data_IF_193575602171
#
_entry.id   IF_193575602171
#
_cell.length_a   1.000
_cell.length_b   1.000
_cell.length_c   1.000
_cell.angle_alpha   90.00
_cell.angle_beta   90.00
_cell.angle_gamma   90.00
#
_symmetry.space_group_name_H-M   'P 1'
#
loop_
_entity.id
_entity.type
_entity.pdbx_description
1 polymer ?
#
# COMPACT_ATOMS: atom_id res chain seq x y z
N UNK A 1 15.57 -9.47 25.06
CA UNK A 1 14.78 -8.73 24.85
C UNK A 1 13.43 -8.04 25.44
N UNK A 2 13.10 -6.78 26.28
CA UNK A 2 11.85 -6.89 26.82
C UNK A 2 11.21 -6.19 25.41
N UNK A 3 9.88 -6.64 25.28
CA UNK A 3 9.08 -6.39 24.45
C UNK A 3 8.82 -4.83 24.76
N UNK A 4 8.61 -3.97 23.53
CA UNK A 4 8.31 -2.37 23.59
C UNK A 4 6.88 -2.82 23.33
N UNK A 5 5.89 -2.29 24.20
CA UNK A 5 4.40 -2.58 24.05
C UNK A 5 4.30 -1.26 22.38
N UNK A 6 3.40 -1.99 21.66
CA UNK A 6 3.14 -1.23 20.17
C UNK A 6 1.67 0.15 20.61
N UNK A 7 2.51 0.88 21.34
CA UNK A 7 1.39 1.71 21.38
C UNK A 7 1.87 3.07 20.71
N UNK A 8 0.61 3.86 20.43
CA UNK A 8 0.25 4.97 19.10
C UNK A 8 1.50 4.91 17.72
N UNK A 9 0.66 4.13 16.87
CA UNK A 9 0.71 4.46 15.41
C UNK A 9 0.07 5.58 15.49
N UNK A 10 0.13 6.39 15.03
CA UNK A 10 -0.33 7.61 14.89
C UNK A 10 -0.96 7.43 13.27
N UNK A 11 -2.68 7.40 13.13
CA UNK A 11 -3.14 7.07 12.53
C UNK A 11 -3.38 8.97 12.47
N UNK A 12 -3.18 9.51 11.77
CA UNK A 12 -3.40 11.52 11.69
C UNK A 12 -5.10 11.55 11.51
N UNK A 13 -5.59 11.84 12.10
CA UNK A 13 -7.29 12.36 12.19
C UNK A 13 -7.80 13.09 11.51
N UNK A 14 -6.83 14.23 11.33
CA UNK A 14 -7.48 15.47 10.69
C UNK A 14 -6.60 15.38 8.92
N UNK A 15 -7.94 15.14 8.10
CA UNK A 15 -7.40 15.30 6.79
C UNK A 15 -6.51 16.34 5.85
N UNK A 16 -7.22 17.44 6.64
CA UNK A 16 -5.98 19.06 5.78
C UNK A 16 -5.25 19.20 6.34
N UNK A 17 -4.38 18.24 7.05
CA UNK A 17 -2.53 18.23 7.20
C UNK A 17 -1.83 17.27 6.25
N UNK A 18 -2.90 16.21 5.68
CA UNK A 18 -2.56 14.75 5.36
C UNK A 18 -2.23 14.45 3.69
N UNK A 19 -2.87 15.58 2.75
CA UNK A 19 -3.31 15.26 1.58
C UNK A 19 -2.97 16.96 0.88
N UNK A 20 -2.16 17.32 -0.46
CA UNK A 20 -2.51 18.23 -1.23
C UNK A 20 -3.83 17.95 -1.64
N UNK A 21 -5.15 18.68 -1.54
CA UNK A 21 -6.29 18.58 -2.50
C UNK A 21 -6.43 19.59 -3.89
N UNK A 22 -7.35 18.73 -4.99
CA UNK A 22 -7.27 19.77 -6.61
C UNK A 22 -9.25 19.05 -7.03
N UNK A 23 -9.89 19.58 -7.12
CA UNK A 23 -11.16 20.10 -7.50
C UNK A 23 -11.29 20.19 -8.75
N UNK A 24 -12.17 19.51 -9.57
CA UNK A 24 -12.91 19.89 -10.53
C UNK A 24 -14.00 19.29 -10.85
N UNK A 25 -15.25 20.53 -10.97
CA UNK A 25 -16.17 20.43 -10.67
C UNK A 25 -16.96 19.61 -12.18
N UNK A 26 -18.07 19.00 -11.74
CA UNK A 26 -18.40 18.27 -12.83
C UNK A 26 -19.51 19.12 -14.33
N UNK A 27 -19.37 18.73 -15.14
CA UNK A 27 -20.07 19.42 -16.56
C UNK A 27 -21.37 19.52 -16.45
N UNK A 28 -21.99 20.78 -16.47
CA UNK A 28 -23.48 20.89 -16.48
C UNK A 28 -23.75 20.42 -18.16
N UNK A 29 -25.02 19.91 -18.13
CA UNK A 29 -25.12 19.23 -19.73
C UNK A 29 -26.73 20.56 -19.81
N UNK A 30 -27.12 19.83 -20.62
CA UNK A 30 -28.63 20.69 -21.18
C UNK A 30 -29.93 19.97 -19.99
N UNK A 31 -29.83 18.75 -20.04
CA UNK A 31 -30.37 17.96 -19.26
C UNK A 31 -29.61 17.06 -17.93
N UNK A 32 -29.55 18.40 -16.80
CA UNK A 32 -28.58 17.97 -15.87
C UNK A 32 -26.48 17.48 -15.63
N UNK A 33 -26.69 17.10 -14.84
CA UNK A 33 -24.96 17.06 -14.56
C UNK A 33 -24.81 15.94 -15.43
N UNK A 34 -23.15 15.79 -16.49
CA UNK A 34 -22.73 14.81 -16.87
C UNK A 34 -22.43 13.79 -15.84
N UNK A 35 -22.87 12.46 -16.90
CA UNK A 35 -23.06 11.37 -15.95
C UNK A 35 -21.57 11.50 -15.09
N UNK A 36 -21.48 10.73 -13.12
CA UNK A 36 -20.71 10.10 -12.96
C UNK A 36 -19.46 9.18 -13.74
N UNK A 37 -18.90 9.31 -13.85
CA UNK A 37 -17.64 8.04 -14.69
C UNK A 37 -17.91 6.56 -13.43
N UNK A 38 -17.89 5.41 -14.24
CA UNK A 38 -17.40 4.43 -13.57
C UNK A 38 -15.63 4.16 -13.04
N UNK A 39 -15.16 3.27 -12.05
CA UNK A 39 -14.21 3.00 -11.43
C UNK A 39 -12.91 3.02 -13.32
N UNK A 40 -13.96 2.00 -14.19
CA UNK A 40 -12.87 1.86 -15.37
C UNK A 40 -12.64 3.62 -16.47
N UNK A 41 -13.49 4.02 -16.64
CA UNK A 41 -14.01 5.05 -17.17
C UNK A 41 -12.90 6.41 -16.42
N UNK A 42 -12.76 6.45 -15.36
CA UNK A 42 -11.80 7.07 -14.51
C UNK A 42 -10.52 6.89 -14.48
N UNK A 43 -9.78 5.12 -14.92
CA UNK A 43 -8.98 5.56 -15.27
C UNK A 43 -8.77 5.39 -16.63
N UNK A 44 -9.42 5.36 -17.76
CA UNK A 44 -9.26 5.17 -19.12
C UNK A 44 -9.09 6.58 -19.67
N UNK A 45 -10.27 7.42 -19.19
CA UNK A 45 -10.44 8.74 -19.79
C UNK A 45 -9.18 9.60 -19.63
N UNK A 46 -8.74 10.07 -18.46
CA UNK A 46 -7.83 10.49 -18.05
C UNK A 46 -6.47 10.52 -18.49
N UNK A 47 -6.12 9.06 -18.99
CA UNK A 47 -5.34 8.48 -19.91
C UNK A 47 -5.38 8.64 -21.47
N UNK A 48 -6.34 8.67 -21.91
CA UNK A 48 -6.56 8.90 -23.70
C UNK A 48 -5.59 9.62 -24.13
N UNK A 49 -4.94 10.43 -23.43
CA UNK A 49 -3.77 11.36 -24.38
C UNK A 49 -2.46 11.11 -23.40
N UNK A 50 -1.94 10.34 -22.86
CA UNK A 50 -0.66 9.78 -22.28
C UNK A 50 -0.47 8.87 -22.47
N UNK A 51 0.69 8.55 -22.68
CA UNK A 51 1.40 7.39 -22.81
C UNK A 51 1.22 6.04 -21.71
N UNK A 52 0.94 6.86 -20.07
CA UNK A 52 0.65 5.95 -19.00
C UNK A 52 -0.43 4.76 -19.04
N UNK A 53 -0.70 3.92 -18.45
CA UNK A 53 -1.57 3.18 -17.97
C UNK A 53 -1.72 3.19 -16.56
N UNK A 54 -2.94 4.38 -15.82
CA UNK A 54 -3.59 3.79 -14.82
C UNK A 54 -4.12 3.30 -14.13
N UNK A 55 -3.48 2.36 -13.26
CA UNK A 55 -4.32 1.60 -12.74
C UNK A 55 -4.96 1.62 -11.17
N UNK A 56 -5.90 0.80 -10.56
CA UNK A 56 -6.68 0.95 -9.39
C UNK A 56 -5.74 0.14 -8.34
N UNK A 57 -5.13 0.48 -7.19
CA UNK A 57 -4.61 -0.39 -6.11
C UNK A 57 -5.55 -0.28 -4.64
N UNK A 58 -7.09 -0.12 -5.01
CA UNK A 58 -8.04 0.09 -4.10
C UNK A 58 -8.52 -1.28 -3.59
N UNK A 59 -8.92 -2.10 -4.40
CA UNK A 59 -9.61 -3.10 -4.70
C UNK A 59 -8.55 -4.49 -4.91
N UNK A 60 -8.16 -5.61 -4.36
CA UNK A 60 -7.52 -6.64 -4.59
C UNK A 60 -8.46 -7.97 -4.17
N UNK A 61 -9.93 -7.56 -4.62
CA UNK A 61 -10.88 -8.90 -4.46
C UNK A 61 -11.03 -9.70 -5.53
N UNK A 62 -11.63 -10.62 -5.42
CA UNK A 62 -11.91 -11.39 -7.04
C UNK A 62 -12.84 -10.90 -7.63
N UNK A 63 -13.96 -10.01 -8.06
CA UNK A 63 -14.85 -9.51 -8.70
C UNK A 63 -14.25 -8.61 -9.02
N UNK A 64 -12.85 -8.17 -9.56
CA UNK A 64 -12.39 -6.83 -10.76
C UNK A 64 -13.51 -6.81 -11.53
N UNK A 65 -14.19 -7.19 -11.84
CA UNK A 65 -14.78 -6.90 -13.36
C UNK A 65 -16.01 -6.35 -12.80
N UNK A 66 -16.75 -6.59 -11.73
CA UNK A 66 -17.75 -5.86 -11.01
C UNK A 66 -17.56 -4.51 -11.03
N UNK A 67 -16.34 -4.32 -9.85
CA UNK A 67 -15.51 -3.14 -9.65
C UNK A 67 -15.70 -2.63 -10.87
N UNK A 68 -14.78 -2.26 -11.29
CA UNK A 68 -14.67 -1.79 -12.61
C UNK A 68 -15.88 -0.82 -13.13
N UNK A 69 -16.87 -1.21 -13.06
CA UNK A 69 -18.48 -1.08 -13.83
C UNK A 69 -18.85 0.18 -12.64
N UNK A 70 -18.50 0.04 -11.17
CA UNK A 70 -19.18 1.03 -10.17
C UNK A 70 -18.79 2.41 -10.90
N UNK A 71 -19.59 3.25 -10.09
CA UNK A 71 -19.87 4.67 -10.17
C UNK A 71 -18.72 4.90 -9.06
N UNK A 72 -17.90 5.96 -9.54
CA UNK A 72 -17.69 6.86 -8.22
C UNK A 72 -18.01 7.13 -7.49
N UNK A 73 -19.21 7.45 -7.60
CA UNK A 73 -20.16 7.60 -6.76
C UNK A 73 -19.93 7.37 -5.12
N UNK A 74 -19.55 7.76 -4.39
CA UNK A 74 -18.89 7.04 -3.05
C UNK A 74 -17.73 6.67 -2.57
N UNK A 75 -17.25 6.20 -3.42
CA UNK A 75 -15.99 5.71 -3.60
C UNK A 75 -14.41 6.82 -3.57
N UNK A 76 -13.20 6.06 -2.92
CA UNK A 76 -12.04 6.46 -2.71
C UNK A 76 -11.14 5.56 -3.45
N UNK A 77 -10.47 5.81 -4.61
CA UNK A 77 -9.80 5.21 -5.83
C UNK A 77 -8.59 5.90 -5.60
N UNK A 78 -7.91 5.01 -4.99
CA UNK A 78 -6.27 4.99 -4.95
C UNK A 78 -5.59 4.12 -6.67
N UNK A 79 -5.56 5.78 -7.42
CA UNK A 79 -4.60 5.54 -8.44
C UNK A 79 -3.46 5.46 -8.86
N UNK A 80 -2.88 4.97 -9.69
CA UNK A 80 -1.45 5.11 -9.45
C UNK A 80 -0.57 4.37 -11.02
N UNK A 81 0.57 4.29 -11.51
CA UNK A 81 1.43 3.96 -12.45
C UNK A 81 2.36 2.58 -12.25
N UNK A 82 2.00 1.36 -12.84
CA UNK A 82 2.86 0.33 -12.22
C UNK A 82 4.22 0.67 -12.26
N UNK A 83 5.21 0.32 -11.86
CA UNK A 83 6.58 0.83 -11.75
C UNK A 83 7.14 2.46 -11.52
N UNK A 84 6.16 3.18 -11.66
CA UNK A 84 6.62 4.69 -11.32
C UNK A 84 5.76 4.95 -10.06
N UNK A 85 4.24 5.03 -9.88
CA UNK A 85 3.98 5.30 -8.64
C UNK A 85 4.26 5.10 -7.74
N UNK A 86 4.28 5.57 -6.09
CA UNK A 86 4.75 5.45 -4.93
C UNK A 86 4.07 4.80 -4.16
N UNK A 87 2.76 6.04 -4.06
CA UNK A 87 2.19 5.79 -3.49
C UNK A 87 0.44 5.71 -3.88
N UNK A 88 0.61 6.57 -5.44
CA UNK A 88 -0.26 6.66 -6.35
C UNK A 88 -1.24 8.28 -5.61
N UNK A 89 -2.20 8.31 -5.92
CA UNK A 89 -3.17 9.53 -5.53
C UNK A 89 -4.18 9.46 -5.45
N UNK A 90 -5.44 9.48 -4.49
CA UNK A 90 -6.90 9.28 -4.86
C UNK A 90 -7.96 10.25 -5.25
N UNK A 91 -8.81 9.76 -5.95
CA UNK A 91 -9.63 10.34 -6.80
C UNK A 91 -11.37 9.49 -5.71
N UNK A 92 -11.93 10.61 -6.04
CA UNK A 92 -13.39 10.60 -5.18
C UNK A 92 -14.05 11.53 -5.73
N UNK A 93 -15.69 11.18 -6.46
CA UNK A 93 -16.61 11.81 -6.89
C UNK A 93 -17.35 12.47 -5.47
N UNK A 94 -17.42 13.99 -4.93
CA UNK A 94 -18.08 14.39 -4.70
C UNK A 94 -19.32 14.79 -4.96
N UNK A 95 -20.58 14.28 -4.21
CA UNK A 95 -21.92 13.97 -5.08
C UNK A 95 -22.21 15.35 -4.45
N UNK A 96 -22.45 15.90 -3.51
CA UNK A 96 -22.74 17.25 -2.62
C UNK A 96 -22.36 18.60 -3.77
N UNK A 97 -21.03 18.07 -3.75
CA UNK A 97 -20.85 19.21 -4.74
C UNK A 97 -20.52 19.53 -6.19
N UNK A 98 -20.91 18.01 -6.84
CA UNK A 98 -21.16 17.65 -7.88
C UNK A 98 -19.69 17.49 -8.52
N UNK A 99 -18.14 17.55 -7.89
CA UNK A 99 -17.08 17.48 -8.09
C UNK A 99 -16.34 16.28 -8.22
N UNK A 100 -15.44 15.67 -8.86
CA UNK A 100 -13.47 15.42 -8.71
C UNK A 100 -13.02 15.96 -7.69
N UNK A 101 -12.66 15.32 -6.59
CA UNK A 101 -12.01 15.48 -5.68
C UNK A 101 -10.20 14.51 -5.73
N UNK A 102 -9.45 15.13 -6.54
CA UNK A 102 -7.96 14.32 -6.31
C UNK A 102 -6.89 14.90 -5.34
N UNK A 103 -6.57 13.67 -4.04
CA UNK A 103 -5.67 13.91 -3.28
C UNK A 103 -4.43 13.00 -3.16
N UNK A 104 -3.11 13.83 -3.27
CA UNK A 104 -2.07 13.47 -2.87
C UNK A 104 -1.65 13.57 -1.66
N UNK A 105 -1.43 12.62 -1.21
CA UNK A 105 -1.01 12.32 0.23
C UNK A 105 0.62 13.37 0.60
N UNK A 106 0.69 12.89 1.96
CA UNK A 106 2.30 13.71 2.67
C UNK A 106 2.37 11.99 2.94
N UNK A 107 3.43 11.96 3.09
CA UNK A 107 4.61 12.11 2.36
C UNK A 107 4.30 11.53 0.54
N UNK A 108 4.57 12.00 -0.52
CA UNK A 108 4.33 11.35 -1.73
C UNK A 108 5.70 11.59 -2.38
N UNK A 109 5.74 11.06 -3.78
CA UNK A 109 7.01 10.72 -4.13
C UNK A 109 6.92 12.07 -5.30
N UNK A 110 7.86 12.60 -6.22
CA UNK A 110 7.89 13.65 -6.94
C UNK A 110 7.24 13.00 -7.89
N UNK A 111 7.02 11.71 -8.47
CA UNK A 111 6.54 10.99 -9.40
C UNK A 111 5.25 10.99 -9.23
N UNK A 112 4.70 10.73 -8.17
CA UNK A 112 3.33 10.71 -7.45
C UNK A 112 2.70 12.08 -7.70
N UNK A 113 3.48 13.38 -7.48
CA UNK A 113 2.47 14.05 -8.44
C UNK A 113 2.80 14.42 -9.75
N UNK A 114 3.51 14.18 -10.05
CA UNK A 114 3.75 14.36 -11.79
C UNK A 114 2.89 13.55 -12.28
N UNK A 115 2.62 12.29 -11.89
CA UNK A 115 1.16 11.53 -12.94
C UNK A 115 0.12 12.28 -11.87
N UNK A 116 -0.20 12.63 -10.90
CA UNK A 116 -1.20 13.01 -10.50
C UNK A 116 -2.06 14.37 -11.12
N UNK A 117 -0.69 15.21 -11.28
CA UNK A 117 -0.76 16.38 -12.41
C UNK A 117 -1.46 15.68 -14.12
N UNK A 118 -0.51 14.65 -14.89
CA UNK A 118 -1.38 14.31 -15.69
C UNK A 118 -2.00 13.89 -15.97
N UNK A 119 -2.82 13.01 -14.70
CA UNK A 119 -4.54 12.55 -14.60
C UNK A 119 -5.00 13.67 -14.42
N UNK A 120 -5.06 15.09 -13.77
CA UNK A 120 -5.78 16.15 -13.98
C UNK A 120 -5.60 16.59 -15.27
N UNK A 121 -4.88 16.78 -15.57
CA UNK A 121 -4.81 17.56 -17.07
C UNK A 121 -6.07 16.60 -18.25
N UNK A 122 -6.04 15.54 -18.07
CA UNK A 122 -6.70 14.73 -18.96
C UNK A 122 -7.94 14.76 -18.62
N UNK A 123 -8.51 14.56 -17.19
CA UNK A 123 -9.73 14.46 -16.34
C UNK A 123 -10.39 16.22 -16.66
N UNK A 124 -9.90 17.08 -16.98
CA UNK A 124 -10.04 18.64 -16.85
C UNK A 124 -10.36 18.94 -18.60
N UNK A 125 -9.58 18.09 -19.39
CA UNK A 125 -10.09 17.84 -20.62
C UNK A 125 -11.14 17.69 -21.25
N UNK A 126 -11.77 16.30 -20.58
CA UNK A 126 -12.72 15.60 -20.62
C UNK A 126 -14.25 16.28 -20.24
N UNK A 127 -14.23 17.19 -18.94
CA UNK A 127 -14.90 17.68 -18.41
C UNK A 127 -15.19 19.40 -19.02
N UNK A 128 -13.74 19.19 -19.20
CA UNK A 128 -14.07 20.92 -20.20
C UNK A 128 -14.16 22.34 -18.70
N UNK A 129 -13.61 21.66 -17.76
CA UNK A 129 -13.28 22.74 -16.32
C UNK A 129 -12.48 22.46 -15.88
N UNK A 130 -11.89 23.94 -15.51
CA UNK A 130 -10.77 24.49 -14.67
C UNK A 130 -10.40 23.14 -13.58
N UNK A 131 -8.51 23.38 -12.91
CA UNK A 131 -8.26 22.65 -11.68
C UNK A 131 -8.59 23.92 -10.37
N UNK A 132 -9.19 23.37 -9.41
CA UNK A 132 -8.80 24.32 -8.29
C UNK A 132 -8.18 23.88 -7.20
N UNK A 133 -6.98 24.52 -6.85
CA UNK A 133 -6.75 23.89 -5.38
C UNK A 133 -7.80 24.15 -4.13
N UNK A 134 -7.19 23.88 -3.23
CA UNK A 134 -7.63 23.96 -1.82
C UNK A 134 -7.55 24.84 -1.16
N UNK A 135 -6.31 25.74 -2.08
CA UNK A 135 -6.40 27.18 -1.58
C UNK A 135 -6.93 28.43 -2.41
N UNK A 136 -7.97 27.79 -3.49
CA UNK A 136 -8.27 28.45 -4.16
C UNK A 136 -7.96 28.87 -5.50
N UNK A 137 -6.09 28.54 -5.78
CA UNK A 137 -5.61 28.90 -7.38
C UNK A 137 -6.38 27.95 -7.66
N UNK A 138 -6.65 28.87 -9.43
CA UNK A 138 -7.67 27.88 -10.44
C UNK A 138 -5.93 27.82 -11.79
N UNK A 139 -6.47 26.73 -11.95
CA UNK A 139 -5.36 26.04 -13.09
C UNK A 139 -6.34 25.64 -14.55
N UNK A 140 -5.77 25.92 -15.50
CA UNK A 140 -6.15 25.28 -16.89
C UNK A 140 -5.32 23.86 -17.23
N UNK A 141 -5.82 23.21 -17.35
CA UNK A 141 -5.35 21.77 -17.89
C UNK A 141 -3.93 21.70 -18.46
N UNK A 142 -3.64 22.77 -19.50
CA UNK A 142 -2.24 23.19 -19.91
C UNK A 142 -1.21 23.71 -18.93
N UNK A 143 -1.66 24.32 -17.71
CA UNK A 143 -1.02 24.90 -17.15
C UNK A 143 -0.52 24.34 -15.07
N UNK A 144 -1.49 23.62 -15.08
CA UNK A 144 -1.16 22.56 -13.77
C UNK A 144 -0.26 22.06 -12.98
N UNK A 145 1.06 22.09 -14.26
CA UNK A 145 2.36 21.82 -13.68
C UNK A 145 3.00 23.02 -13.25
N UNK A 146 2.91 24.16 -13.44
CA UNK A 146 2.99 25.33 -12.72
C UNK A 146 2.93 25.98 -11.11
N UNK A 147 1.87 24.41 -10.66
CA UNK A 147 1.74 24.45 -9.32
C UNK A 147 3.54 24.38 -8.89
N UNK A 148 3.54 25.12 -7.96
CA UNK A 148 5.08 24.27 -6.90
C UNK A 148 4.47 23.99 -5.92
N UNK A 149 4.93 22.41 -5.99
CA UNK A 149 4.86 21.30 -5.15
C UNK A 149 5.85 21.31 -4.23
N UNK A 150 6.71 22.18 -4.48
CA UNK A 150 7.87 22.36 -3.33
C UNK A 150 7.57 22.34 -1.75
N UNK A 151 7.22 23.27 -1.58
CA UNK A 151 6.75 23.32 -0.14
C UNK A 151 6.35 21.96 0.57
N UNK A 152 4.91 20.92 -0.69
CA UNK A 152 4.51 20.27 0.17
C UNK A 152 4.71 18.72 0.14
N UNK A 153 6.25 18.68 -0.91
CA UNK A 153 7.03 17.74 -0.52
C UNK A 153 7.97 18.08 0.76
N UNK A 154 8.00 19.20 0.99
CA UNK A 154 9.27 19.50 1.86
C UNK A 154 8.69 19.45 3.46
N UNK A 155 7.31 20.10 3.81
CA UNK A 155 6.46 19.65 4.47
C UNK A 155 6.29 18.24 4.86
N UNK A 156 5.74 17.34 3.93
CA UNK A 156 5.38 15.61 3.78
C UNK A 156 7.00 15.26 4.65
N UNK A 157 8.42 15.58 4.28
CA UNK A 157 9.44 14.83 4.71
C UNK A 157 9.30 15.88 6.45
N UNK A 158 8.93 16.82 6.21
CA UNK A 158 9.05 17.30 8.01
C UNK A 158 7.94 16.41 8.59
N UNK A 159 6.88 16.37 8.15
CA UNK A 159 6.20 15.64 8.91
C UNK A 159 6.84 14.16 9.75
N UNK A 160 7.24 13.72 8.82
CA UNK A 160 8.03 11.93 8.73
C UNK A 160 8.95 12.72 10.04
N UNK A 161 9.92 13.49 9.58
CA UNK A 161 11.02 13.33 10.95
C UNK A 161 10.33 14.09 12.53
N UNK A 162 9.17 14.48 12.20
CA UNK A 162 8.73 14.93 13.83
C UNK A 162 8.15 13.59 14.95
N UNK A 163 7.52 12.66 13.68
CA UNK A 163 6.41 11.93 14.59
C UNK A 163 7.62 10.41 15.02
N UNK A 164 8.92 10.58 14.47
CA UNK A 164 9.80 8.91 15.00
C UNK A 164 9.35 7.65 14.53
N UNK A 165 8.36 7.55 14.14
CA UNK A 165 7.81 6.60 13.30
C UNK A 165 6.29 6.48 12.74
N UNK A 166 6.20 6.88 11.44
CA UNK A 166 5.55 6.32 10.37
C UNK A 166 4.86 5.52 9.74
N UNK A 167 3.49 5.62 9.13
CA UNK A 167 2.98 4.53 8.33
C UNK A 167 2.63 4.98 7.37
N UNK A 168 2.92 4.73 6.09
CA UNK A 168 2.81 5.14 4.33
C UNK A 168 2.24 3.80 3.88
N UNK A 169 1.01 4.19 2.99
CA UNK A 169 0.54 3.33 2.33
C UNK A 169 1.38 3.52 1.01
N UNK A 170 1.47 2.39 0.17
CA UNK A 170 2.56 2.52 -1.18
C UNK A 170 1.42 1.56 -1.60
N UNK A 171 1.35 1.80 -3.13
CA UNK A 171 0.62 0.97 -4.42
C UNK A 171 0.59 -0.70 -3.99
N UNK A 172 1.75 -1.46 -3.60
CA UNK A 172 2.27 -2.68 -3.46
C UNK A 172 2.34 -3.28 -2.04
N UNK A 173 2.74 -2.30 -1.25
CA UNK A 173 2.51 -3.02 0.46
C UNK A 173 2.60 -1.53 1.30
N UNK A 174 1.75 -1.83 2.43
CA UNK A 174 2.18 -1.02 3.16
C UNK A 174 3.58 -0.49 3.94
N UNK A 175 4.22 0.62 4.43
CA UNK A 175 5.39 0.92 4.96
C UNK A 175 5.14 1.48 6.54
N UNK A 176 6.36 0.76 7.35
CA UNK A 176 6.14 1.18 8.63
C UNK A 176 7.79 1.90 8.76
N UNK A 177 8.06 3.35 8.81
CA UNK A 177 9.29 3.78 8.83
C UNK A 177 9.63 4.38 10.12
N UNK A 178 10.73 3.63 10.46
CA UNK A 178 11.35 2.96 11.70
C UNK A 178 12.56 4.31 12.23
N UNK A 179 12.72 4.42 13.13
CA UNK A 179 14.14 4.95 13.96
C UNK A 179 14.91 5.24 12.90
N UNK A 180 15.24 3.81 12.69
CA UNK A 180 16.70 3.91 11.35
C UNK A 180 16.29 4.10 10.32
N UNK A 181 15.23 4.22 9.77
CA UNK A 181 15.01 4.91 8.28
C UNK A 181 14.92 6.56 8.12
N UNK A 182 14.43 7.11 9.63
CA UNK A 182 13.94 8.42 10.10
C UNK A 182 15.01 8.62 9.79
N UNK A 183 16.27 8.28 11.03
CA UNK A 183 17.79 8.46 11.29
C UNK A 183 18.40 9.11 9.75
N UNK A 184 18.31 8.01 8.73
CA UNK A 184 18.73 7.79 7.17
C UNK A 184 18.61 9.42 6.64
N UNK A 185 17.01 9.60 6.64
CA UNK A 185 16.49 10.54 6.20
C UNK A 185 16.95 11.73 6.73
N UNK A 186 16.63 12.16 7.93
CA UNK A 186 17.46 12.94 8.65
C UNK A 186 18.65 13.51 8.29
N UNK A 187 19.90 12.41 7.99
CA UNK A 187 21.27 13.18 8.05
C UNK A 187 21.62 12.92 6.45
N UNK A 188 20.52 12.70 5.53
CA UNK A 188 20.97 12.74 4.30
C UNK A 188 21.32 13.96 3.69
N UNK A 189 21.79 14.17 2.05
CA UNK A 189 22.04 15.76 2.05
C UNK A 189 20.58 16.01 1.41
N UNK A 190 19.77 15.14 0.75
CA UNK A 190 18.80 15.27 -0.09
C UNK A 190 17.47 14.32 0.64
N UNK A 191 16.60 14.67 1.84
CA UNK A 191 15.81 14.00 2.41
C UNK A 191 14.46 13.34 1.52
N UNK A 192 14.60 14.62 0.52
CA UNK A 192 13.24 13.84 -0.40
C UNK A 192 13.56 12.24 -1.11
N UNK A 193 15.37 12.70 -2.05
CA UNK A 193 15.38 11.69 -2.45
C UNK A 193 15.70 10.59 -1.48
N UNK A 194 16.38 10.38 -0.59
CA UNK A 194 16.60 9.20 0.73
C UNK A 194 15.50 8.77 1.21
N UNK A 195 14.00 9.65 1.10
CA UNK A 195 13.12 9.00 1.40
C UNK A 195 12.15 8.05 0.02
N UNK A 196 12.53 8.54 -1.11
CA UNK A 196 12.09 8.04 -2.80
C UNK A 196 12.66 6.51 -2.21
N UNK A 197 14.08 6.90 -2.57
CA UNK A 197 14.44 5.90 -2.99
C UNK A 197 14.45 4.03 -1.66
N UNK A 198 14.24 4.74 -0.56
CA UNK A 198 13.95 3.88 1.02
C UNK A 198 12.69 3.47 0.14
N UNK A 199 11.70 4.25 0.08
CA UNK A 199 10.42 3.48 -0.16
C UNK A 199 10.30 2.85 -1.36
N UNK A 200 10.70 3.30 -2.78
CA UNK A 200 10.86 1.89 -3.69
C UNK A 200 11.93 1.37 -3.97
N UNK A 201 13.14 1.23 -2.97
CA UNK A 201 13.06 -0.04 -2.11
C UNK A 201 12.10 -1.18 -1.90
N UNK A 202 11.71 -0.45 -1.14
CA UNK A 202 10.60 -1.09 -0.45
C UNK A 202 9.69 -1.95 -1.56
N UNK A 203 8.55 -0.60 -2.22
CA UNK A 203 7.86 -1.19 -3.25
C UNK A 203 8.47 -1.99 -4.52
N UNK A 204 9.07 -1.98 -4.31
CA UNK A 204 9.44 -2.82 -6.12
C UNK A 204 10.68 -4.27 -5.31
N UNK A 205 10.34 -4.61 -4.54
CA UNK A 205 10.79 -5.72 -4.10
C UNK A 205 10.10 -6.74 -4.74
N UNK A 206 11.05 -7.90 -5.18
CA UNK A 206 10.23 -8.90 -6.05
C UNK A 206 10.46 -10.18 -4.61
N UNK A 207 8.99 -10.21 -4.46
CA UNK A 207 8.71 -11.56 -3.65
C UNK A 207 7.22 -11.33 -3.47
N UNK A 208 7.10 -13.03 -2.71
CA UNK A 208 6.24 -13.14 -2.33
C UNK A 208 5.89 -12.95 -1.25
N UNK A 209 4.23 -12.36 -1.18
CA UNK A 209 3.54 -11.91 0.24
C UNK A 209 2.33 -12.59 0.60
N UNK A 210 3.01 -13.64 1.94
CA UNK A 210 1.51 -14.31 1.91
C UNK A 210 -0.03 -14.44 2.66
N UNK A 211 -0.80 -14.63 2.02
CA UNK A 211 -2.08 -13.77 2.27
C UNK A 211 -2.31 -15.00 3.67
N UNK A 212 -2.71 -14.48 4.56
CA UNK A 212 -2.95 -15.18 5.91
C UNK A 212 -4.28 -16.08 5.52
N UNK A 213 -4.22 -17.33 5.86
CA UNK A 213 -5.54 -18.11 6.03
C UNK A 213 -5.71 -18.19 7.99
N UNK A 214 -7.00 -17.76 7.33
CA UNK A 214 -7.85 -17.73 8.80
C UNK A 214 -8.79 -18.87 8.84
N UNK A 215 -8.66 -19.56 10.02
CA UNK A 215 -9.34 -21.01 10.36
C UNK A 215 -10.14 -20.67 11.76
N UNK A 216 -10.71 -21.46 12.12
CA UNK A 216 -11.71 -21.59 13.33
C UNK A 216 -11.68 -22.68 13.89
N UNK A 217 -11.00 -23.21 15.00
CA UNK A 217 -10.84 -24.64 15.00
C UNK A 217 -11.42 -24.41 16.94
N UNK A 218 -11.58 -25.33 17.19
CA UNK A 218 -12.35 -25.46 18.96
C UNK A 218 -12.75 -24.18 19.62
N UNK A 219 -13.54 -23.23 18.45
CA UNK A 219 -14.06 -21.68 18.94
C UNK A 219 -12.95 -20.72 19.04
N UNK A 220 -11.71 -21.44 18.54
CA UNK A 220 -10.55 -20.28 18.67
C UNK A 220 -10.39 -19.92 17.01
N UNK A 221 -9.28 -18.81 16.52
CA UNK A 221 -9.38 -18.13 16.04
C UNK A 221 -7.61 -18.92 15.64
N UNK A 222 -7.13 -19.30 14.39
CA UNK A 222 -5.74 -19.42 14.13
C UNK A 222 -5.69 -19.05 12.52
N UNK A 223 -4.31 -18.32 12.83
CA UNK A 223 -3.83 -18.44 11.44
C UNK A 223 -2.50 -19.29 10.80
N UNK A 224 -2.73 -19.31 9.40
CA UNK A 224 -1.63 -19.75 8.72
C UNK A 224 -1.17 -18.92 7.42
N UNK A 225 0.53 -19.01 7.68
CA UNK A 225 0.99 -18.42 6.20
C UNK A 225 1.59 -19.52 5.53
N UNK A 226 1.57 -19.23 4.11
CA UNK A 226 2.34 -20.53 2.87
C UNK A 226 3.75 -19.77 2.52
N UNK A 227 4.55 -20.49 2.92
CA UNK A 227 6.11 -20.35 2.57
C UNK A 227 6.51 -21.26 1.66
N UNK A 228 6.82 -21.13 0.39
CA UNK A 228 6.86 -21.10 -0.62
C UNK A 228 8.54 -21.44 -1.03
N UNK A 229 8.63 -22.85 -0.84
CA UNK A 229 10.52 -23.28 -1.78
C UNK A 229 11.18 -22.51 -2.65
N UNK A 230 12.27 -22.21 -2.74
CA UNK A 230 12.56 -21.37 -3.62
C UNK A 230 11.82 -20.09 -4.05
N UNK A 231 11.04 -19.53 -3.38
CA UNK A 231 10.30 -17.71 -3.59
C UNK A 231 10.98 -17.09 -2.65
N UNK A 232 11.62 -15.94 -2.66
CA UNK A 232 11.94 -14.81 -1.85
C UNK A 232 10.92 -14.11 -1.36
N UNK A 233 10.27 -14.28 -0.27
CA UNK A 233 9.24 -14.08 1.08
C UNK A 233 9.39 -12.74 1.48
N UNK A 234 8.31 -12.13 2.09
CA UNK A 234 7.69 -10.97 2.94
C UNK A 234 6.96 -11.20 3.84
N UNK A 235 7.28 -11.50 5.19
CA UNK A 235 6.39 -11.42 6.34
C UNK A 235 6.81 -10.33 7.17
N UNK A 236 6.03 -10.37 8.36
CA UNK A 236 5.82 -9.54 9.45
C UNK A 236 7.16 -10.51 10.54
N UNK A 237 7.90 -9.36 10.98
CA UNK A 237 9.07 -10.30 11.87
C UNK A 237 8.20 -10.54 13.30
N UNK A 238 7.21 -10.11 13.74
CA UNK A 238 6.12 -10.97 14.40
C UNK A 238 4.70 -11.08 13.65
N UNK A 239 3.97 -11.93 14.50
CA UNK A 239 2.89 -12.06 13.92
C UNK A 239 2.03 -11.23 13.60
N UNK A 240 1.05 -10.77 12.49
CA UNK A 240 0.19 -9.89 12.64
C UNK A 240 -0.38 -10.03 11.26
N UNK A 241 -1.46 -9.95 11.42
CA UNK A 241 -2.62 -9.86 9.81
C UNK A 241 -2.38 -8.47 8.67
N UNK A 242 -1.63 -7.78 9.71
CA UNK A 242 -0.92 -6.69 8.72
C UNK A 242 -2.67 -5.59 8.85
N UNK A 243 -2.22 -4.79 8.45
CA UNK A 243 -3.15 -3.00 8.80
C UNK A 243 -3.97 -3.45 7.97
N UNK A 244 -4.82 -3.87 6.72
CA UNK A 244 -5.40 -3.74 5.96
C UNK A 244 -6.91 -4.57 6.47
N UNK A 245 -6.70 -6.05 6.59
CA UNK A 245 -7.37 -6.94 7.62
C UNK A 245 -7.73 -6.41 8.87
N UNK A 246 -7.01 -6.19 9.76
CA UNK A 246 -6.93 -5.74 11.18
C UNK A 246 -8.47 -4.69 11.46
N UNK A 247 -8.12 -3.96 10.42
CA UNK A 247 -9.00 -3.07 10.22
C UNK A 247 -10.14 -2.81 9.61
N UNK A 248 -9.67 -3.73 8.41
CA UNK A 248 -11.47 -3.61 7.43
C UNK A 248 -12.44 -4.80 7.99
N UNK A 249 -11.82 -5.99 8.29
CA UNK A 249 -12.47 -7.39 8.27
C UNK A 249 -13.03 -7.49 9.61
N UNK A 250 -12.36 -6.52 10.42
CA UNK A 250 -13.11 -6.64 12.22
C UNK A 250 -11.85 -7.28 13.04
N UNK A 251 -11.46 -8.48 12.29
CA UNK A 251 -10.74 -9.93 13.13
C UNK A 251 -9.25 -9.02 13.66
N UNK A 252 -9.07 -8.51 15.19
CA UNK A 252 -8.04 -8.39 15.64
C UNK A 252 -7.04 -9.50 15.71
N UNK A 253 -5.46 -9.10 15.76
CA UNK A 253 -4.26 -10.04 15.86
C UNK A 253 -4.30 -10.36 17.52
N UNK A 254 -4.98 -9.55 18.65
CA UNK A 254 -5.66 -10.03 19.74
C UNK A 254 -6.30 -10.98 19.78
N UNK A 255 -7.07 -11.44 18.82
CA UNK A 255 -7.82 -12.51 18.70
C UNK A 255 -7.74 -14.20 18.43
N UNK A 256 -6.44 -13.76 18.54
CA UNK A 256 -5.84 -15.40 16.76
C UNK A 256 -5.27 -15.55 18.30
N UNK A 257 -5.53 -16.93 18.63
CA UNK A 257 -5.04 -18.22 19.60
C UNK A 257 -3.35 -18.67 19.40
N UNK A 258 -3.01 -18.94 18.27
CA UNK A 258 -2.00 -19.49 17.45
C UNK A 258 -1.76 -18.65 16.11
N UNK A 259 -0.44 -18.61 15.60
CA UNK A 259 0.21 -18.68 14.27
C UNK A 259 1.22 -19.63 13.70
N UNK A 260 0.83 -19.94 12.49
CA UNK A 260 1.73 -20.89 11.90
C UNK A 260 2.24 -20.54 10.47
N UNK A 261 2.83 -21.28 10.06
CA UNK A 261 4.06 -21.30 8.59
C UNK A 261 3.78 -22.44 8.30
N UNK A 262 2.66 -22.72 7.00
CA UNK A 262 2.54 -24.27 5.96
C UNK A 262 3.67 -23.85 5.25
N UNK A 263 4.40 -24.99 5.05
CA UNK A 263 5.73 -25.11 3.92
C UNK A 263 5.26 -25.30 2.63
N UNK A 264 5.06 -25.10 1.58
CA UNK A 264 4.85 -25.69 0.18
C UNK A 264 6.31 -25.89 -0.63
N UNK A 265 6.70 -27.10 -0.54
CA UNK A 265 7.47 -27.79 -0.94
C UNK A 265 7.55 -28.59 -2.87
N UNK A 266 8.47 -28.95 -3.56
CA UNK A 266 8.52 -29.44 -4.69
C UNK A 266 8.71 -30.93 -4.31
N UNK A 267 8.44 -31.41 -4.76
CA UNK A 267 8.56 -33.32 -4.86
C UNK A 267 8.99 -33.50 -5.65
N UNK A 268 10.04 -34.40 -6.55
CA UNK A 268 10.48 -34.79 -7.90
C UNK A 268 9.10 -36.07 -8.62
N UNK A 269 8.30 -36.26 -6.99
CA UNK A 269 7.85 -37.34 -7.72
C UNK A 269 5.85 -37.70 -7.84
N UNK A 270 6.14 -36.51 -6.83
CA UNK A 270 4.31 -36.13 -6.50
C UNK A 270 4.23 -34.84 -6.59
N UNK A 271 5.22 -34.08 -7.19
CA UNK A 271 4.59 -32.74 -7.10
C UNK A 271 4.86 -31.51 -6.21
N UNK A 272 3.52 -30.63 -5.90
CA UNK A 272 4.10 -29.56 -4.85
C UNK A 272 3.21 -30.25 -3.79
N UNK A 273 3.98 -30.18 -3.04
CA UNK A 273 3.40 -31.16 -1.49
C UNK A 273 3.26 -30.03 0.05
N UNK A 274 2.38 -30.08 0.46
CA UNK A 274 2.62 -28.96 1.60
C UNK A 274 2.75 -30.32 3.08
N UNK A 275 4.27 -29.48 3.38
CA UNK A 275 4.70 -29.85 4.54
C UNK A 275 3.99 -30.24 6.20
N UNK A 276 4.47 -30.42 7.24
CA UNK A 276 4.37 -30.23 8.74
C UNK A 276 4.88 -28.83 8.67
N UNK A 277 3.52 -28.29 9.77
CA UNK A 277 3.52 -26.72 10.29
C UNK A 277 4.94 -26.64 11.22
N UNK A 278 4.97 -25.58 11.19
CA UNK A 278 6.26 -24.64 12.68
C UNK A 278 4.99 -23.07 13.05
N UNK A 279 5.23 -23.42 14.29
CA UNK A 279 4.70 -21.82 15.29
C UNK A 279 5.23 -21.12 14.55
N UNK A 280 4.58 -19.99 14.37
CA UNK A 280 5.29 -18.62 13.69
C UNK A 280 6.18 -18.15 14.49
N UNK A 281 6.36 -17.91 15.79
CA UNK A 281 7.76 -17.12 16.38
C UNK A 281 8.77 -18.11 16.24
N UNK A 282 8.23 -19.72 16.61
CA UNK A 282 9.60 -20.51 16.09
C UNK A 282 10.38 -20.51 15.16
N UNK A 283 9.24 -20.33 14.15
CA UNK A 283 9.93 -20.31 12.40
C UNK A 283 11.30 -19.25 12.45
N UNK A 284 10.51 -17.90 12.89
CA UNK A 284 11.45 -16.78 13.01
C UNK A 284 12.69 -16.63 14.12
N UNK A 285 12.73 -17.25 14.60
CA UNK A 285 13.65 -17.85 15.95
C UNK A 285 14.69 -19.09 15.54
N UNK A 286 14.36 -19.58 14.22
CA UNK A 286 14.85 -20.58 13.80
C UNK A 286 15.77 -20.07 12.48
N UNK A 287 15.13 -18.97 11.75
CA UNK A 287 15.61 -18.74 10.52
C UNK A 287 16.82 -17.82 10.61
N UNK A 288 18.06 -18.53 9.77
CA UNK A 288 19.40 -17.99 9.82
C UNK A 288 19.29 -16.57 9.58
N UNK A 289 20.31 -15.89 10.44
CA UNK A 289 20.39 -14.54 10.49
C UNK A 289 20.43 -13.65 9.16
N UNK A 290 21.44 -14.49 8.84
CA UNK A 290 22.11 -14.19 6.69
C UNK A 290 20.77 -14.26 6.04
N UNK A 291 20.29 -15.13 6.09
CA UNK A 291 18.70 -15.25 4.82
C UNK A 291 17.47 -13.68 5.17
N UNK A 292 17.52 -13.34 5.88
CA UNK A 292 16.33 -12.40 6.39
C UNK A 292 17.22 -10.78 6.44
N UNK A 293 15.99 -9.48 6.18
CA UNK A 293 16.79 -8.22 6.65
C UNK A 293 15.44 -7.71 6.58
N UNK A 294 15.31 -6.75 7.35
CA UNK A 294 14.17 -5.91 7.89
C UNK A 294 14.11 -4.84 6.42
N UNK A 295 13.12 -4.53 6.00
CA UNK A 295 12.59 -3.83 5.01
C UNK A 295 11.90 -2.70 5.54
N UNK A 296 11.29 -2.92 6.80
CA UNK A 296 10.71 -1.65 7.16
C UNK A 296 10.90 -1.98 8.76
N UNK A 297 9.95 -1.07 9.84
CA UNK A 297 10.44 -1.14 11.36
C UNK A 297 9.61 -2.74 11.75
N UNK A 298 8.78 -2.88 10.59
CA UNK A 298 8.45 -4.45 11.65
C UNK A 298 8.37 -5.49 10.23
N UNK A 299 8.44 -5.13 9.39
CA UNK A 299 8.30 -6.53 8.30
C UNK A 299 10.28 -6.70 7.57
N UNK A 300 9.61 -7.79 7.06
CA UNK A 300 11.24 -8.63 6.96
C UNK A 300 11.86 -9.59 5.30
N UNK A 301 12.21 -9.15 4.56
CA UNK A 301 12.23 -9.61 3.47
C UNK A 301 13.57 -11.10 3.65
N UNK A 302 12.78 -12.01 3.51
CA UNK A 302 13.72 -13.48 3.25
C UNK A 302 14.13 -14.02 2.30
N UNK A 303 15.24 -14.12 1.94
CA UNK A 303 15.48 -14.64 0.81
C UNK A 303 15.18 -16.37 0.40
N UNK A 304 15.03 -16.70 -0.47
CA UNK A 304 14.47 -18.14 -0.97
C UNK A 304 15.38 -19.00 0.02
N UNK A 305 14.22 -20.49 0.58
CA UNK A 305 15.19 -21.00 0.90
C UNK A 305 14.74 -22.13 -0.05
N UNK A 306 16.09 -23.31 0.32
CA UNK A 306 15.50 -24.48 -0.28
C UNK A 306 15.05 -25.74 0.63
N UNK A 307 14.92 -26.75 0.19
CA UNK A 307 14.15 -28.01 1.10
C UNK A 307 14.89 -28.10 1.98
N UNK A 308 16.00 -28.41 1.97
CA UNK A 308 17.11 -28.85 2.51
C UNK A 308 17.29 -28.02 3.98
N UNK A 309 16.96 -26.51 3.75
CA UNK A 309 17.09 -25.04 4.79
C UNK A 309 15.99 -25.35 5.94
N UNK A 310 14.44 -25.58 4.68
CA UNK A 310 13.24 -25.87 5.64
C UNK A 310 13.33 -26.65 6.55
N UNK A 311 13.92 -28.31 6.09
CA UNK A 311 14.26 -29.33 7.06
C UNK A 311 15.07 -29.17 7.82
N UNK A 312 15.69 -27.85 8.28
CA UNK A 312 16.51 -27.66 8.74
C UNK A 312 15.84 -26.69 10.14
N UNK A 313 14.49 -26.68 9.40
CA UNK A 313 13.93 -25.13 10.68
C UNK A 313 13.14 -26.00 11.44
N UNK A 314 12.60 -27.25 11.02
CA UNK A 314 11.50 -28.47 11.45
C UNK A 314 11.75 -28.16 12.98
N UNK A 315 10.63 -28.31 14.03
CA UNK A 315 10.85 -28.36 15.63
C UNK A 315 9.97 -29.18 16.02
N UNK A 316 10.20 -29.90 17.20
CA UNK A 316 9.30 -30.50 17.69
C UNK A 316 7.81 -30.20 17.49
N UNK A 317 7.42 -30.95 16.70
CA UNK A 317 5.86 -30.83 15.64
C UNK A 317 4.65 -30.84 17.20
N UNK A 318 3.92 -29.59 16.87
CA UNK A 318 2.47 -29.94 17.36
C UNK A 318 1.86 -30.31 15.98
N UNK A 319 1.83 -31.73 15.47
CA UNK A 319 0.80 -31.91 14.34
C UNK A 319 -0.51 -31.51 14.66
N UNK A 320 -1.59 -30.21 14.13
CA UNK A 320 -2.65 -30.32 14.23
C UNK A 320 -3.39 -30.58 13.34
N UNK A 321 -3.66 -32.11 13.04
CA UNK A 321 -5.08 -32.55 11.58
C UNK A 321 -5.82 -32.54 12.59
#
# INVERSE_FOLDING_TARGET
MKLQKFEETYIFKDRSFMAKEFYIKNRKKLFGMQKVLSVAEALIIPSEKSEKTYNQYTYSGNEIKEFLRQSMENMYLTVGVEGESLRGFQVHYNKDEERYEIAISFPSSKKDWELAFEYMKGLSLYLKRDIECEDGQLFKPENIDKYDNNFDIAAGIGGILKIGRVFISGIHRDMIFGRDMIDRIKNSKNRQDEFEKIAYEIQNLEAHEPTPAIYEKDNELIVKYMFIEKTPIILHFNPSLGYRINYGDGIKDENIADWFIDFLVQDEKEGAKIMENINYSEFIGKLPKEKYRFIDETSIFIESLEKEEINGLKGEFKSFV
#
